data_IF_523763721023
#
_entry.id   IF_523763721023
#
_cell.length_a   1.000
_cell.length_b   1.000
_cell.length_c   1.000
_cell.angle_alpha   90.00
_cell.angle_beta   90.00
_cell.angle_gamma   90.00
#
_symmetry.space_group_name_H-M   'P 1'
#
loop_
_entity.id
_entity.type
_entity.pdbx_description
1 polymer ?
#
# COMPACT_ATOMS: atom_id res chain seq x y z
N UNK A 1 22.71 -10.13 14.46
CA UNK A 1 21.97 -11.48 14.23
C UNK A 1 21.04 -11.14 13.04
N UNK A 2 21.64 -11.71 11.68
CA UNK A 2 21.04 -10.76 10.83
C UNK A 2 20.54 -11.76 9.57
N UNK A 3 20.18 -12.68 10.08
CA UNK A 3 19.77 -13.86 8.85
C UNK A 3 18.00 -14.41 8.40
N UNK A 4 17.40 -13.92 9.40
CA UNK A 4 15.93 -14.21 9.45
C UNK A 4 14.78 -13.43 8.47
N UNK A 5 15.43 -12.40 8.19
CA UNK A 5 14.19 -10.86 7.44
C UNK A 5 14.48 -11.24 5.80
N UNK A 6 15.10 -12.38 5.19
CA UNK A 6 15.06 -12.10 3.92
C UNK A 6 14.13 -13.08 3.31
N UNK A 7 13.31 -14.34 4.34
CA UNK A 7 12.57 -14.69 3.55
C UNK A 7 10.91 -14.16 3.65
N UNK A 8 11.33 -13.31 4.73
CA UNK A 8 9.97 -12.99 5.36
C UNK A 8 9.49 -11.55 4.75
N UNK A 9 10.23 -10.50 4.07
CA UNK A 9 10.05 -9.40 2.87
C UNK A 9 9.66 -10.07 1.70
N UNK A 10 10.46 -11.93 1.16
CA UNK A 10 9.63 -12.14 0.05
C UNK A 10 8.28 -12.61 0.11
N UNK A 11 7.57 -12.93 1.58
CA UNK A 11 6.36 -13.42 1.45
C UNK A 11 5.78 -12.21 1.59
N UNK A 12 6.26 -11.20 2.29
CA UNK A 12 5.42 -9.91 2.25
C UNK A 12 5.36 -9.21 1.18
N UNK A 13 5.59 -8.95 -0.01
CA UNK A 13 6.10 -8.64 -1.19
C UNK A 13 5.09 -10.02 -1.94
N UNK A 14 5.19 -10.79 -1.88
CA UNK A 14 4.26 -12.01 -2.71
C UNK A 14 2.52 -11.71 -1.60
N UNK A 15 2.49 -11.51 -0.50
CA UNK A 15 0.85 -11.08 -0.53
C UNK A 15 0.37 -9.63 -0.81
N UNK A 16 1.30 -8.66 -1.00
CA UNK A 16 1.14 -7.47 -1.31
C UNK A 16 0.48 -7.54 -2.90
N UNK A 17 1.42 -8.12 -3.87
CA UNK A 17 1.01 -8.61 -4.93
C UNK A 17 -0.20 -9.69 -5.02
N UNK A 18 -0.60 -10.35 -4.41
CA UNK A 18 -1.68 -11.19 -3.59
C UNK A 18 -2.96 -10.68 -3.98
N UNK A 19 -2.91 -9.43 -3.30
CA UNK A 19 -3.89 -8.60 -2.35
C UNK A 19 -4.09 -7.62 -3.82
N UNK A 20 -3.12 -6.90 -4.72
CA UNK A 20 -3.22 -6.17 -5.70
C UNK A 20 -4.23 -7.24 -6.49
N UNK A 21 -3.38 -8.36 -7.32
CA UNK A 21 -4.10 -8.89 -8.05
C UNK A 21 -5.65 -9.55 -7.72
N UNK A 22 -6.30 -9.83 -6.45
CA UNK A 22 -7.45 -9.65 -6.04
C UNK A 22 -8.53 -8.91 -6.42
N UNK A 23 -7.95 -7.74 -6.15
CA UNK A 23 -8.50 -6.19 -6.56
C UNK A 23 -8.42 -5.63 -8.14
N UNK A 24 -7.51 -5.96 -8.71
CA UNK A 24 -6.79 -5.72 -9.81
C UNK A 24 -8.19 -5.56 -10.91
N UNK A 25 -9.02 -6.68 -10.99
CA UNK A 25 -10.01 -7.05 -11.90
C UNK A 25 -11.38 -5.65 -11.58
N UNK A 26 -11.91 -5.91 -10.36
CA UNK A 26 -12.84 -4.43 -9.90
C UNK A 26 -11.98 -2.61 -9.97
N UNK A 27 -11.25 -3.10 -9.51
CA UNK A 27 -10.33 -1.48 -9.97
C UNK A 27 -10.26 -0.92 -11.41
N UNK A 28 -10.38 -1.78 -12.07
CA UNK A 28 -10.51 -1.63 -13.45
C UNK A 28 -11.44 -1.63 -13.91
N UNK A 29 -12.83 -2.00 -13.73
CA UNK A 29 -14.50 -2.24 -13.82
C UNK A 29 -14.57 -1.15 -13.85
N UNK A 30 -14.05 -0.22 -12.82
CA UNK A 30 -14.58 1.51 -12.12
C UNK A 30 -14.32 2.21 -13.03
N UNK A 31 -14.88 3.37 -13.61
CA UNK A 31 -14.73 4.15 -14.55
C UNK A 31 -14.21 5.15 -13.57
N UNK A 32 -15.02 5.45 -12.25
CA UNK A 32 -14.74 6.80 -11.36
C UNK A 32 -12.84 6.60 -10.71
N UNK A 33 -11.60 7.47 -10.86
CA UNK A 33 -11.11 7.58 -10.23
C UNK A 33 -10.76 7.46 -8.89
N UNK A 34 -12.24 8.40 -8.06
CA UNK A 34 -11.79 8.49 -6.27
C UNK A 34 -12.59 7.30 -5.56
N UNK A 35 -13.52 6.24 -6.28
CA UNK A 35 -13.43 4.49 -6.28
C UNK A 35 -12.44 3.95 -5.98
N UNK A 36 -11.40 3.96 -6.82
CA UNK A 36 -10.69 3.14 -7.50
C UNK A 36 -9.27 3.32 -6.36
N UNK A 37 -9.20 4.73 -6.05
CA UNK A 37 -8.18 5.09 -5.20
C UNK A 37 -8.44 4.81 -3.54
N UNK A 38 -9.88 4.77 -3.21
CA UNK A 38 -10.58 4.20 -1.64
C UNK A 38 -10.20 2.54 -2.22
N UNK A 39 -10.89 1.99 -3.16
CA UNK A 39 -10.64 0.77 -3.16
C UNK A 39 -9.42 -0.12 -3.01
N UNK A 40 -8.25 0.70 -3.19
CA UNK A 40 -6.73 0.83 -3.70
C UNK A 40 -6.28 0.67 -2.00
N UNK A 41 -6.66 1.83 -1.28
CA UNK A 41 -6.56 2.02 0.02
C UNK A 41 -6.75 1.55 0.71
N UNK A 42 -7.91 0.95 0.62
CA UNK A 42 -8.49 0.23 1.72
C UNK A 42 -8.66 -1.54 1.61
N UNK A 43 -7.36 -1.80 0.51
CA UNK A 43 -7.16 -3.27 0.36
C UNK A 43 -5.35 -3.08 0.74
N UNK A 44 -4.85 -2.63 -0.03
CA UNK A 44 -3.23 -2.86 -0.37
C UNK A 44 -2.43 -1.87 0.60
N UNK A 45 -2.25 -0.95 0.97
CA UNK A 45 -1.80 0.21 2.38
C UNK A 45 -2.27 -0.90 3.05
N UNK A 46 -3.09 -1.65 3.68
CA UNK A 46 -2.97 -2.54 4.94
C UNK A 46 -2.68 -3.88 4.95
N UNK A 47 -2.47 -4.50 3.59
CA UNK A 47 -1.69 -5.44 3.20
C UNK A 47 -0.03 -5.35 3.36
N UNK A 48 0.17 -3.82 2.73
CA UNK A 48 1.71 -3.45 2.69
C UNK A 48 2.20 -2.89 4.45
N UNK A 49 1.46 -2.26 5.38
CA UNK A 49 1.31 -2.00 6.89
C UNK A 49 1.89 -2.84 7.70
N UNK A 50 1.20 -4.13 6.84
CA UNK A 50 0.83 -5.09 8.04
C UNK A 50 2.67 -5.66 8.30
N UNK A 51 3.08 -5.45 7.27
CA UNK A 51 4.56 -6.23 7.25
C UNK A 51 5.42 -4.99 8.08
N UNK A 52 5.00 -3.34 8.42
CA UNK A 52 5.73 -2.55 9.37
C UNK A 52 5.05 -2.65 10.95
N UNK A 53 3.88 -3.00 11.02
CA UNK A 53 3.38 -3.90 12.51
C UNK A 53 4.34 -4.34 12.70
N UNK A 54 4.57 -6.17 12.16
CA UNK A 54 5.37 -7.16 12.82
C UNK A 54 6.91 -6.93 12.82
N UNK A 55 7.68 -6.27 11.94
CA UNK A 55 9.26 -6.33 11.76
C UNK A 55 9.50 -4.61 12.40
N UNK A 56 10.77 -4.31 12.93
CA UNK A 56 11.57 -3.33 13.35
C UNK A 56 11.35 -2.45 11.94
N UNK A 57 10.73 -1.08 12.10
CA UNK A 57 10.47 0.16 11.03
C UNK A 57 11.95 0.60 10.73
N UNK A 58 12.59 -0.41 10.27
CA UNK A 58 14.18 0.54 9.77
C UNK A 58 13.63 1.05 8.83
N UNK A 59 14.95 2.39 8.39
CA UNK A 59 15.09 3.51 7.26
C UNK A 59 15.11 2.23 5.85
N UNK A 60 15.33 1.41 5.93
CA UNK A 60 15.61 0.22 4.77
C UNK A 60 14.23 -0.39 4.63
N UNK A 61 13.74 -0.74 5.72
CA UNK A 61 12.13 -0.96 5.72
C UNK A 61 11.43 -0.08 5.03
N UNK A 62 11.52 0.93 5.14
CA UNK A 62 10.70 2.17 5.01
C UNK A 62 10.86 2.46 3.84
N UNK A 63 11.88 2.33 3.04
CA UNK A 63 12.32 2.30 2.00
C UNK A 63 11.83 1.03 0.68
N UNK A 64 11.60 0.19 1.40
CA UNK A 64 10.92 -1.10 0.69
C UNK A 64 9.62 -0.58 0.40
N UNK A 65 8.89 -0.41 1.21
CA UNK A 65 7.28 -0.21 2.04
C UNK A 65 7.64 0.82 0.28
N UNK A 66 7.93 2.19 0.37
CA UNK A 66 7.68 3.09 -0.15
C UNK A 66 7.80 2.76 -1.96
N UNK A 67 9.16 1.83 -2.30
CA UNK A 67 9.36 1.50 -3.48
C UNK A 67 8.40 0.05 -4.14
N UNK A 68 7.83 -0.72 -3.00
CA UNK A 68 6.80 -1.23 -3.44
C UNK A 68 5.54 -0.71 -3.33
N UNK A 69 4.82 0.66 -2.94
CA UNK A 69 4.16 1.40 -3.14
C UNK A 69 3.25 1.86 -4.55
N UNK A 70 5.17 2.51 -4.79
CA UNK A 70 5.23 2.98 -5.79
C UNK A 70 5.52 2.45 -7.04
N UNK A 71 5.89 0.60 -7.26
CA UNK A 71 5.26 -0.15 -7.73
C UNK A 71 4.05 -0.16 -8.24
N UNK A 72 3.28 -0.45 -7.14
CA UNK A 72 1.45 -0.74 -7.47
C UNK A 72 1.39 0.44 -8.09
N UNK A 73 1.47 1.47 -7.67
CA UNK A 73 0.46 2.51 -7.94
C UNK A 73 0.97 2.63 -9.94
N UNK A 74 2.42 2.50 -10.23
CA UNK A 74 2.92 2.55 -11.59
C UNK A 74 2.06 1.31 -12.60
N UNK A 75 1.99 0.23 -11.93
CA UNK A 75 1.14 -0.86 -12.71
C UNK A 75 0.11 -0.71 -12.72
N UNK A 76 -0.56 0.05 -11.91
CA UNK A 76 -2.26 0.08 -11.88
C UNK A 76 -2.57 1.21 -12.86
N UNK A 77 -1.28 2.55 -13.13
CA UNK A 77 -0.99 3.29 -13.86
C UNK A 77 -1.05 2.60 -15.19
N UNK A 78 0.26 1.94 -15.72
CA UNK A 78 0.69 1.44 -17.16
C UNK A 78 -0.85 0.81 -17.51
N UNK A 79 -1.33 -0.21 -16.50
CA UNK A 79 -2.51 -0.69 -17.39
C UNK A 79 -3.99 0.06 -17.59
N UNK A 80 -4.07 1.28 -16.80
CA UNK A 80 -4.88 2.60 -17.45
C UNK A 80 -5.04 2.52 -18.63
N UNK A 81 -3.42 3.49 -18.60
CA UNK A 81 -3.14 4.10 -19.86
C UNK A 81 -3.18 3.08 -20.73
N UNK A 82 -2.61 2.23 -21.13
CA UNK A 82 -2.52 0.75 -21.77
C UNK A 82 -3.93 0.31 -22.47
N UNK A 83 -4.53 0.28 -21.12
CA UNK A 83 -6.41 -0.04 -21.73
C UNK A 83 -7.30 1.21 -21.97
N UNK A 84 -6.52 2.24 -21.83
CA UNK A 84 -7.79 3.63 -22.56
C UNK A 84 -6.86 4.30 -22.91
N UNK A 85 -5.56 4.03 -23.58
CA UNK A 85 -5.33 5.25 -24.32
C UNK A 85 -4.99 6.51 -24.14
N UNK A 86 -5.24 6.88 -22.77
CA UNK A 86 -4.79 7.98 -22.05
C UNK A 86 -3.77 8.42 -21.84
N UNK A 87 -3.04 9.80 -22.70
CA UNK A 87 -1.64 10.17 -22.59
C UNK A 87 -1.95 11.05 -21.11
N UNK A 88 -1.59 10.06 -20.16
CA UNK A 88 -0.91 11.04 -18.81
C UNK A 88 0.89 10.56 -18.67
N UNK A 89 1.40 11.96 -18.27
CA UNK A 89 2.89 12.15 -17.87
C UNK A 89 2.73 11.64 -16.93
N UNK A 90 4.20 11.16 -16.23
CA UNK A 90 4.40 10.63 -15.01
C UNK A 90 4.43 11.42 -13.90
N UNK A 91 4.60 12.54 -13.66
CA UNK A 91 4.16 13.43 -13.05
C UNK A 91 3.32 13.81 -12.32
N UNK A 92 1.80 13.45 -13.78
CA UNK A 92 0.24 13.84 -13.51
C UNK A 92 -0.12 12.39 -12.47
N UNK A 93 0.61 11.15 -11.64
CA UNK A 93 0.60 9.95 -11.42
C UNK A 93 -0.10 10.48 -10.50
N UNK A 94 0.60 11.04 -9.09
CA UNK A 94 0.35 11.17 -7.99
C UNK A 94 -0.64 12.32 -7.88
N UNK A 95 -0.90 13.42 -8.69
CA UNK A 95 -2.31 13.77 -8.93
C UNK A 95 -3.44 13.13 -9.09
N UNK A 96 -3.23 11.84 -9.83
CA UNK A 96 -4.31 11.22 -10.61
C UNK A 96 -4.91 10.59 -9.32
N UNK A 97 -3.48 9.28 -8.93
CA UNK A 97 -3.85 9.01 -7.61
C UNK A 97 -4.54 9.14 -6.70
N UNK A 98 -4.12 10.43 -5.97
CA UNK A 98 -4.59 10.84 -5.01
C UNK A 98 -4.39 9.70 -3.39
N UNK A 99 -3.67 8.89 -3.64
CA UNK A 99 -3.57 7.23 -2.71
C UNK A 99 -2.89 7.92 -1.23
N UNK A 100 -3.50 7.68 -0.35
CA UNK A 100 -2.83 7.67 0.63
C UNK A 100 -0.98 7.69 1.07
N UNK A 101 -0.48 8.54 1.82
CA UNK A 101 0.98 8.25 1.97
C UNK A 101 1.17 7.03 2.89
N UNK A 102 1.53 5.67 2.43
CA UNK A 102 1.56 4.60 3.56
C UNK A 102 2.08 4.99 4.86
N UNK A 103 3.23 5.74 4.72
CA UNK A 103 4.13 6.19 6.00
C UNK A 103 3.08 6.59 6.79
N UNK A 104 2.37 7.87 6.65
CA UNK A 104 1.39 8.66 7.51
C UNK A 104 0.22 7.48 7.59
N UNK A 105 -0.15 6.68 7.15
CA UNK A 105 -0.98 5.40 7.31
C UNK A 105 -0.78 4.07 8.71
N UNK A 106 0.81 4.08 8.17
CA UNK A 106 1.05 3.21 9.17
C UNK A 106 1.33 3.96 10.52
N UNK A 107 1.75 5.28 10.39
CA UNK A 107 1.85 5.96 11.74
C UNK A 107 0.21 5.86 12.26
N UNK A 108 -0.50 6.19 11.48
CA UNK A 108 -1.92 6.57 12.03
C UNK A 108 -2.59 5.37 13.17
N UNK A 109 -1.78 4.02 12.11
CA UNK A 109 -2.27 2.59 12.53
C UNK A 109 -2.13 2.29 13.96
N UNK A 110 -0.73 2.82 14.30
CA UNK A 110 0.02 2.70 15.08
C UNK A 110 -0.41 3.35 16.41
N UNK A 111 -0.94 5.07 16.32
CA UNK A 111 -1.24 5.48 17.15
C UNK A 111 -2.94 5.34 17.90
N UNK A 112 -3.48 4.76 17.14
CA UNK A 112 -4.82 3.74 17.06
C UNK A 112 -4.85 2.79 17.77
N UNK A 113 -3.73 2.09 17.36
CA UNK A 113 -3.44 0.71 18.34
C UNK A 113 -3.44 0.82 19.80
N UNK A 114 -2.34 1.78 20.25
CA UNK A 114 -1.85 2.46 21.00
C UNK A 114 -3.04 2.99 22.29
N UNK A 115 -3.89 3.86 21.65
CA UNK A 115 -4.50 4.45 21.89
C UNK A 115 -5.38 3.27 22.46
N UNK A 116 -6.15 2.08 21.61
CA UNK A 116 -7.12 0.99 22.22
C UNK A 116 -6.56 0.33 23.24
N UNK A 117 -4.91 -0.14 23.40
CA UNK A 117 -4.68 -0.65 24.57
C UNK A 117 -4.66 -0.13 25.76
N UNK A 118 -4.54 1.50 25.86
CA UNK A 118 -4.72 2.44 26.92
C UNK A 118 -6.18 2.43 27.16
N UNK A 119 -7.38 2.38 26.27
CA UNK A 119 -8.40 2.15 26.74
C UNK A 119 -8.80 0.81 27.58
N UNK A 120 -8.36 -0.22 26.86
CA UNK A 120 -8.73 -1.39 27.38
C UNK A 120 -7.82 -1.80 28.78
N UNK A 121 -6.82 -1.07 29.02
CA UNK A 121 -6.19 -1.44 30.89
C UNK A 121 -6.43 -0.38 31.26
N UNK A 122 -7.00 0.83 30.65
CA UNK A 122 -7.67 1.71 31.67
C UNK A 122 -9.02 1.52 32.94
N UNK A 123 -9.68 0.31 32.26
CA UNK A 123 -11.13 -0.46 33.05
C UNK A 123 -11.10 -1.42 34.12
#
# INVERSE_FOLDING_TARGET
>A
MANGSKPDIIRWRRAVWASYNTIKPVVFGFKNKKLRTELFDSTVIPTLCYGTETWTLTKIMEAQVKTTHSLTERYDWLHVAKTRCEVLHYSNIRSFFKVTDTLKYANHSKQSWAEHVMRRNGA
#
